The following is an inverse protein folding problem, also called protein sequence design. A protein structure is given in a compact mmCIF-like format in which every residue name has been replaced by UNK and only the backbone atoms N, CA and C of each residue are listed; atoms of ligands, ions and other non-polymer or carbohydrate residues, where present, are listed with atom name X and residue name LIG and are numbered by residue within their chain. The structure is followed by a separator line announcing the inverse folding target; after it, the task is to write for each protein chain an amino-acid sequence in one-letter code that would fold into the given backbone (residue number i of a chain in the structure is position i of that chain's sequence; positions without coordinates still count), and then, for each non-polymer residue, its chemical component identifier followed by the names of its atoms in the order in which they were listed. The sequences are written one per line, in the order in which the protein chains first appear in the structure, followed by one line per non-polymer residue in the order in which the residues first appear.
data_IF_499287994292
#
_entry.id   IF_499287994292
#
_cell.length_a   1.000
_cell.length_b   1.000
_cell.length_c   1.000
_cell.angle_alpha   90.00
_cell.angle_beta   90.00
_cell.angle_gamma   90.00
#
_symmetry.space_group_name_H-M   'P 1'
#
loop_
_entity.id
_entity.type
_entity.pdbx_description
1 polymer ?
#
# COMPACT_ATOMS: atom_id res chain seq x y z
N UNK A 1 -47.48 -6.24 -1.07
CA UNK A 1 -48.86 -6.36 -0.95
C UNK A 1 -49.41 -6.90 -2.32
N UNK A 2 -50.21 -7.96 -2.04
CA UNK A 2 -51.27 -8.13 -3.72
C UNK A 2 -52.20 -6.86 -3.69
N UNK A 3 -52.54 -6.41 -4.53
CA UNK A 3 -53.49 -5.53 -4.70
C UNK A 3 -55.15 -5.88 -4.69
N UNK A 4 -55.86 -4.90 -3.92
CA UNK A 4 -57.31 -5.37 -4.14
C UNK A 4 -57.85 -5.80 -5.17
N UNK A 5 -57.90 -5.50 -6.11
CA UNK A 5 -58.26 -5.26 -7.45
C UNK A 5 -57.84 -6.69 -8.24
N UNK A 6 -56.70 -7.07 -7.49
CA UNK A 6 -56.27 -8.11 -8.02
C UNK A 6 -57.22 -9.79 -7.74
N UNK A 7 -56.89 -9.49 -5.92
CA UNK A 7 -58.17 -10.33 -5.35
C UNK A 7 -59.25 -10.28 -5.35
N UNK A 8 -59.91 -9.15 -5.54
CA UNK A 8 -61.56 -9.32 -6.06
C UNK A 8 -61.58 -10.02 -7.52
N UNK A 9 -60.57 -9.82 -8.48
CA UNK A 9 -60.75 -10.18 -9.95
C UNK A 9 -60.48 -12.17 -9.49
N UNK A 10 -59.89 -12.53 -8.81
CA UNK A 10 -59.49 -13.62 -8.53
C UNK A 10 -60.95 -14.66 -7.89
N UNK A 11 -61.66 -13.57 -6.87
CA UNK A 11 -63.17 -13.99 -6.51
C UNK A 11 -64.18 -13.99 -7.20
N UNK A 12 -63.93 -13.06 -8.71
CA UNK A 12 -64.60 -13.22 -9.62
C UNK A 12 -64.65 -14.90 -10.53
N UNK A 13 -63.79 -15.37 -10.38
CA UNK A 13 -63.20 -16.38 -11.71
C UNK A 13 -63.42 -17.53 -10.80
N UNK A 14 -63.90 -17.44 -9.67
CA UNK A 14 -64.42 -19.17 -8.72
C UNK A 14 -63.02 -19.38 -7.69
N UNK A 15 -63.38 -20.72 -7.07
CA UNK A 15 -62.71 -20.62 -5.95
C UNK A 15 -61.62 -21.31 -6.15
N UNK A 16 -60.83 -22.09 -7.54
CA UNK A 16 -59.54 -22.33 -7.33
C UNK A 16 -58.75 -21.33 -7.64
N UNK A 17 -58.90 -20.04 -8.34
CA UNK A 17 -58.45 -18.84 -8.95
C UNK A 17 -57.62 -18.41 -7.93
N UNK A 18 -59.15 -18.10 -6.11
CA UNK A 18 -58.55 -18.04 -5.41
C UNK A 18 -57.06 -18.49 -4.47
N UNK A 19 -57.17 -20.06 -4.44
CA UNK A 19 -56.64 -20.73 -3.88
C UNK A 19 -54.90 -20.40 -4.82
N UNK A 20 -55.14 -20.72 -5.89
CA UNK A 20 -54.23 -20.54 -6.47
C UNK A 20 -53.39 -19.49 -6.51
N UNK A 21 -53.96 -17.91 -6.10
CA UNK A 21 -53.22 -16.94 -6.11
C UNK A 21 -52.81 -17.20 -4.11
N UNK A 22 -53.92 -17.45 -3.80
CA UNK A 22 -52.51 -17.57 -2.11
C UNK A 22 -51.59 -18.44 -1.94
N UNK A 23 -51.63 -19.50 -2.72
CA UNK A 23 -50.42 -20.77 -2.92
C UNK A 23 -49.17 -20.02 -3.38
N UNK A 24 -49.52 -19.23 -4.48
CA UNK A 24 -48.69 -18.27 -5.11
C UNK A 24 -48.03 -17.40 -4.25
N UNK A 25 -48.80 -16.87 -3.30
CA UNK A 25 -48.27 -14.97 -2.68
C UNK A 25 -47.51 -16.07 -1.02
N UNK A 26 -47.76 -17.21 -0.73
CA UNK A 26 -47.20 -17.82 0.40
C UNK A 26 -45.84 -18.27 -0.20
N UNK A 27 -45.85 -18.96 -0.91
CA UNK A 27 -44.64 -19.31 -1.77
C UNK A 27 -43.71 -18.50 -1.82
N UNK A 28 -44.03 -16.96 -2.19
CA UNK A 28 -43.14 -16.07 -2.69
C UNK A 28 -42.97 -15.55 -1.26
N UNK A 29 -43.89 -15.28 -0.70
CA UNK A 29 -43.32 -14.93 0.82
C UNK A 29 -42.39 -15.59 1.70
N UNK A 30 -42.83 -16.85 1.54
CA UNK A 30 -41.73 -18.09 2.56
C UNK A 30 -40.42 -18.16 1.47
N UNK A 31 -40.13 -17.99 0.62
CA UNK A 31 -38.74 -17.64 -0.62
C UNK A 31 -37.93 -16.51 0.43
N UNK A 32 -38.58 -15.39 0.55
CA UNK A 32 -38.17 -14.56 1.10
C UNK A 32 -38.03 -14.03 2.35
N UNK A 33 -38.73 -14.81 2.97
CA UNK A 33 -38.23 -14.81 4.57
C UNK A 33 -36.95 -16.02 4.65
N UNK A 34 -37.23 -17.05 3.85
CA UNK A 34 -35.69 -18.04 4.24
C UNK A 34 -34.51 -16.90 3.39
N UNK A 35 -34.83 -16.26 2.55
CA UNK A 35 -33.66 -15.58 1.78
C UNK A 35 -32.94 -14.17 3.06
N UNK A 36 -33.73 -14.09 3.47
CA UNK A 36 -33.55 -12.82 4.38
C UNK A 36 -33.02 -13.17 5.81
N UNK A 37 -33.23 -14.38 6.50
CA UNK A 37 -32.73 -15.34 7.25
C UNK A 37 -31.58 -15.61 7.17
N UNK A 38 -31.40 -16.38 5.75
CA UNK A 38 -29.76 -16.76 5.50
C UNK A 38 -28.93 -15.39 5.12
N UNK A 39 -29.29 -14.47 5.04
CA UNK A 39 -28.09 -13.14 5.04
C UNK A 39 -28.12 -12.82 6.00
N UNK A 40 -29.00 -13.00 7.33
CA UNK A 40 -29.10 -12.18 8.62
C UNK A 40 -28.21 -13.16 9.24
N UNK A 41 -28.20 -14.66 9.20
CA UNK A 41 -27.49 -15.47 9.81
C UNK A 41 -26.00 -15.49 9.40
N UNK A 42 -25.57 -15.12 8.31
CA UNK A 42 -24.08 -14.59 7.95
C UNK A 42 -23.19 -13.86 8.26
N UNK A 43 -22.14 -14.47 8.77
CA UNK A 43 -20.84 -13.26 9.92
C UNK A 43 -19.76 -13.74 9.30
N UNK A 44 -18.52 -13.03 9.69
CA UNK A 44 -17.49 -13.21 9.52
C UNK A 44 -16.72 -15.20 9.11
N UNK A 45 -17.36 -15.49 10.46
CA UNK A 45 -16.97 -17.16 10.90
C UNK A 45 -17.62 -17.99 10.26
N UNK A 46 -18.61 -17.95 9.48
CA UNK A 46 -19.45 -18.97 8.94
C UNK A 46 -19.65 -18.85 7.37
N UNK A 47 -19.28 -17.29 6.47
CA UNK A 47 -19.44 -17.10 5.84
C UNK A 47 -18.04 -16.65 5.33
N UNK A 48 -17.61 -16.73 4.38
CA UNK A 48 -15.77 -16.15 4.06
C UNK A 48 -15.83 -14.55 3.84
N UNK A 49 -17.23 -13.98 4.21
CA UNK A 49 -17.13 -12.28 4.72
C UNK A 49 -15.75 -11.65 5.67
N UNK A 50 -15.34 -10.95 5.14
CA UNK A 50 -14.44 -10.08 5.92
C UNK A 50 -14.88 -10.22 7.52
N UNK A 51 -14.30 -10.37 8.81
CA UNK A 51 -14.92 -9.61 9.93
C UNK A 51 -15.05 -8.22 10.15
N UNK A 52 -14.85 -7.21 8.77
CA UNK A 52 -15.26 -5.79 8.94
C UNK A 52 -16.84 -5.47 8.71
N UNK A 53 -16.96 -6.37 7.94
CA UNK A 53 -18.71 -6.52 7.61
C UNK A 53 -19.65 -7.14 8.66
N UNK A 54 -19.20 -7.31 9.43
CA UNK A 54 -19.83 -7.78 10.94
C UNK A 54 -20.62 -6.85 11.73
N UNK A 55 -19.95 -5.52 11.38
CA UNK A 55 -20.89 -4.17 11.83
C UNK A 55 -20.26 -3.79 13.30
N UNK A 56 -21.73 -3.58 13.96
CA UNK A 56 -21.37 -3.34 15.38
C UNK A 56 -21.56 -5.12 16.77
N UNK A 57 -22.08 -5.99 15.44
CA UNK A 57 -21.92 -7.43 16.28
C UNK A 57 -20.30 -7.79 16.64
N UNK A 58 -19.36 -6.98 16.05
CA UNK A 58 -18.36 -7.67 16.50
C UNK A 58 -18.10 -8.11 17.87
N UNK A 59 -17.20 -8.93 17.89
CA UNK A 59 -17.14 -9.30 19.37
C UNK A 59 -15.96 -8.12 20.35
N UNK A 60 -16.01 -7.50 21.39
CA UNK A 60 -14.73 -7.16 22.39
C UNK A 60 -13.60 -7.82 22.17
N UNK A 61 -12.94 -7.50 21.32
CA UNK A 61 -11.43 -8.31 21.58
C UNK A 61 -10.62 -7.74 22.84
N UNK A 62 -10.26 -8.64 23.82
CA UNK A 62 -9.49 -7.87 24.90
C UNK A 62 -8.32 -8.13 24.76
N UNK A 63 -7.34 -7.52 24.70
CA UNK A 63 -6.21 -7.65 24.84
C UNK A 63 -5.66 -8.59 25.57
N UNK A 64 -4.50 -9.88 25.15
CA UNK A 64 -4.37 -11.10 25.64
C UNK A 64 -3.07 -11.06 26.03
N UNK A 65 -2.23 -9.78 26.18
CA UNK A 65 -1.25 -9.21 26.99
C UNK A 65 -1.12 -8.93 28.30
N UNK A 66 -0.48 -9.96 28.78
CA UNK A 66 -0.30 -10.32 30.11
C UNK A 66 0.57 -8.47 30.81
N UNK A 67 0.39 -7.92 31.48
CA UNK A 67 1.02 -6.56 31.87
C UNK A 67 2.69 -7.13 32.26
N UNK A 68 3.16 -6.66 31.99
CA UNK A 68 5.05 -6.40 31.86
C UNK A 68 5.10 -5.33 33.26
N UNK A 69 6.30 -5.56 34.13
CA UNK A 69 7.08 -4.73 34.87
C UNK A 69 8.28 -3.68 34.43
N UNK A 70 8.20 -4.22 33.22
CA UNK A 70 9.06 -3.35 32.25
C UNK A 70 9.19 -1.97 32.24
N UNK A 71 9.23 -0.95 32.50
CA UNK A 71 9.12 0.42 32.18
C UNK A 71 9.40 0.56 30.54
N UNK A 72 7.96 1.58 30.03
CA UNK A 72 8.27 2.59 29.07
C UNK A 72 9.16 2.70 28.60
N UNK A 73 10.12 2.08 27.17
CA UNK A 73 11.38 3.02 26.68
C UNK A 73 12.54 1.87 26.83
N UNK A 74 13.64 2.45 26.24
CA UNK A 74 14.65 1.62 26.44
C UNK A 74 15.11 0.95 27.63
N UNK A 75 15.48 -0.78 27.61
CA UNK A 75 15.41 -1.01 28.83
C UNK A 75 17.20 -0.34 29.14
N UNK A 76 17.20 -0.66 30.36
CA UNK A 76 18.53 -0.62 30.86
C UNK A 76 20.08 -1.49 30.60
N UNK A 77 21.00 -0.87 29.99
CA UNK A 77 22.13 -1.84 29.48
C UNK A 77 22.08 -2.15 28.38
N UNK A 78 20.72 -1.56 26.94
CA UNK A 78 20.81 -1.54 25.73
C UNK A 78 22.35 -0.97 24.73
N UNK A 79 22.91 -1.55 24.26
CA UNK A 79 23.96 -0.93 23.33
C UNK A 79 23.56 0.26 22.55
N UNK A 80 23.69 1.60 22.69
CA UNK A 80 23.13 2.41 21.16
C UNK A 80 23.88 2.09 20.40
N UNK A 81 23.64 2.12 18.93
CA UNK A 81 24.47 2.18 18.03
C UNK A 81 23.96 3.59 17.26
N UNK A 82 24.87 4.71 17.59
CA UNK A 82 24.87 5.84 17.30
C UNK A 82 25.77 5.63 16.11
N UNK A 83 25.74 6.54 15.05
CA UNK A 83 26.42 7.00 14.21
C UNK A 83 27.97 7.93 14.62
N UNK A 84 29.18 7.19 14.29
CA UNK A 84 30.51 7.61 14.78
C UNK A 84 30.71 8.69 13.35
N UNK A 85 32.33 9.61 13.75
CA UNK A 85 32.75 10.20 12.64
C UNK A 85 33.76 8.93 12.49
N UNK A 86 33.71 9.22 11.31
CA UNK A 86 34.91 8.25 10.37
C UNK A 86 36.00 9.23 10.30
N UNK A 87 37.62 8.44 9.91
CA UNK A 87 38.42 8.76 9.79
C UNK A 87 38.94 9.40 8.64
N UNK A 88 38.02 8.59 7.00
CA UNK A 88 38.53 8.85 5.90
C UNK A 88 37.20 9.08 5.25
N UNK A 89 36.82 10.67 5.20
CA UNK A 89 35.65 10.93 4.58
C UNK A 89 35.76 10.99 2.99
N UNK A 90 34.84 10.47 2.42
CA UNK A 90 34.74 10.73 0.81
C UNK A 90 35.26 11.96 0.23
N UNK A 91 34.75 13.43 0.69
CA UNK A 91 34.98 15.10 0.51
C UNK A 91 35.61 15.57 1.83
N UNK A 92 36.39 16.29 2.11
CA UNK A 92 36.42 17.67 2.75
C UNK A 92 36.58 18.85 2.91
N UNK A 93 35.32 19.51 3.15
CA UNK A 93 35.21 20.96 2.66
C UNK A 93 35.77 21.54 4.15
N UNK A 94 36.67 22.70 4.47
CA UNK A 94 37.54 23.77 5.22
C UNK A 94 36.61 25.08 5.26
N UNK A 95 36.03 24.94 6.61
CA UNK A 95 35.38 26.50 6.28
C UNK A 95 36.13 27.32 7.17
N UNK A 96 37.19 28.24 6.84
CA UNK A 96 37.94 29.45 7.57
C UNK A 96 37.10 30.73 7.82
N UNK A 97 37.48 31.37 8.86
CA UNK A 97 37.21 32.40 9.50
C UNK A 97 38.02 33.56 8.48
N UNK A 98 37.16 34.31 7.73
CA UNK A 98 37.90 35.70 7.37
C UNK A 98 38.41 36.69 8.22
N UNK A 99 37.50 36.69 9.50
CA UNK A 99 37.17 37.83 10.12
C UNK A 99 36.85 37.49 11.76
N UNK A 100 37.86 38.42 12.53
CA UNK A 100 37.45 38.37 14.03
C UNK A 100 36.15 39.12 13.96
N UNK A 101 34.97 38.25 14.56
CA UNK A 101 33.72 38.54 15.09
C UNK A 101 33.44 39.27 16.29
N UNK A 102 34.37 40.09 17.04
CA UNK A 102 34.72 41.16 17.82
C UNK A 102 34.94 41.88 17.47
N UNK A 103 36.20 42.02 16.49
CA UNK A 103 37.00 43.30 16.05
C UNK A 103 37.22 43.39 14.93
N UNK A 104 36.80 42.64 14.23
CA UNK A 104 36.73 43.07 12.54
C UNK A 104 37.99 42.32 12.37
N UNK A 105 38.92 42.32 12.84
CA UNK A 105 40.62 42.63 12.38
C UNK A 105 40.97 40.82 11.45
N UNK A 106 41.20 40.98 10.19
CA UNK A 106 41.27 40.08 9.38
C UNK A 106 42.23 38.55 10.03
N UNK A 107 41.82 37.74 9.64
CA UNK A 107 42.66 36.55 9.85
C UNK A 107 42.77 35.58 8.94
N UNK A 108 43.37 36.32 7.69
CA UNK A 108 43.69 35.13 6.53
C UNK A 108 44.93 34.49 6.66
N UNK A 109 45.62 35.63 7.43
CA UNK A 109 47.49 35.09 7.46
C UNK A 109 47.27 34.46 8.81
N UNK A 110 46.53 34.47 9.70
CA UNK A 110 46.58 33.69 11.09
C UNK A 110 46.98 32.32 11.12
N UNK A 111 47.77 31.80 11.69
CA UNK A 111 47.97 30.20 11.78
C UNK A 111 46.32 29.55 12.40
N UNK A 112 46.19 28.47 11.73
CA UNK A 112 45.11 27.32 12.21
C UNK A 112 45.34 26.58 13.22
N UNK A 113 44.44 26.82 15.16
CA UNK A 113 44.83 26.55 15.62
C UNK A 113 44.21 25.23 16.13
N UNK A 114 43.19 24.71 15.58
CA UNK A 114 42.16 23.73 15.38
C UNK A 114 41.34 23.79 14.70
N UNK A 115 40.47 21.90 14.45
CA UNK A 115 39.38 21.96 13.88
C UNK A 115 38.22 21.36 14.86
N UNK A 116 37.27 22.17 14.64
CA UNK A 116 35.89 21.14 14.91
C UNK A 116 35.21 20.73 14.28
N UNK A 117 34.99 19.35 13.81
CA UNK A 117 34.51 18.54 12.72
C UNK A 117 33.40 17.79 13.04
N UNK A 118 32.60 18.20 11.79
CA UNK A 118 31.32 17.62 11.82
C UNK A 118 31.28 16.37 10.51
N UNK A 119 30.46 15.57 10.68
CA UNK A 119 29.80 14.99 9.11
C UNK A 119 28.90 14.85 8.78
N UNK A 120 28.27 14.95 7.75
CA UNK A 120 27.23 14.68 7.03
C UNK A 120 27.22 13.42 6.00
N UNK A 121 26.91 12.36 6.61
CA UNK A 121 26.47 10.78 5.66
C UNK A 121 25.20 11.39 5.22
N UNK A 122 25.68 11.12 3.48
CA UNK A 122 24.70 11.22 2.82
C UNK A 122 24.87 10.20 1.62
N UNK A 123 23.50 10.22 0.61
CA UNK A 123 23.69 9.57 -0.27
C UNK A 123 24.13 10.16 -1.75
N UNK A 124 24.80 9.66 -2.33
CA UNK A 124 25.65 10.83 -3.63
C UNK A 124 24.10 10.90 -4.68
N UNK A 125 24.34 11.42 -5.51
CA UNK A 125 23.09 11.95 -6.32
C UNK A 125 22.57 10.29 -7.10
N UNK A 126 21.66 10.02 -6.78
CA UNK A 126 20.51 9.01 -7.56
C UNK A 126 20.02 9.50 -9.19
N UNK A 127 21.18 8.52 -10.08
CA UNK A 127 20.50 9.01 -11.21
C UNK A 127 19.35 7.81 -11.75
N UNK A 128 18.68 8.24 -12.91
CA UNK A 128 18.00 6.87 -13.38
C UNK A 128 18.78 6.65 -14.53
N UNK A 129 18.67 5.37 -14.82
CA UNK A 129 18.88 4.69 -16.35
C UNK A 129 18.35 4.53 -17.11
N UNK A 130 18.40 5.06 -18.27
CA UNK A 130 17.01 4.49 -19.30
C UNK A 130 17.64 3.48 -20.13
N UNK A 131 17.42 2.56 -19.73
CA UNK A 131 17.73 1.60 -21.22
C UNK A 131 16.19 1.20 -22.88
N UNK A 132 16.42 1.95 -23.76
CA UNK A 132 16.13 1.25 -24.80
C UNK A 132 15.82 0.29 -25.19
N UNK A 133 14.85 -0.64 -25.21
CA UNK A 133 14.68 -1.67 -26.11
C UNK A 133 14.19 -1.77 -27.68
N UNK A 134 14.07 -2.09 -28.35
CA UNK A 134 14.08 -2.28 -29.67
C UNK A 134 13.65 -3.43 -30.30
N UNK A 135 12.61 -3.78 -31.02
CA UNK A 135 12.63 -5.00 -31.54
C UNK A 135 12.49 -4.31 -33.46
N UNK A 136 13.12 -5.26 -34.23
CA UNK A 136 13.59 -5.18 -35.78
C UNK A 136 12.42 -5.46 -36.45
N UNK A 137 12.08 -4.44 -37.27
CA UNK A 137 11.13 -5.18 -38.47
C UNK A 137 11.51 -5.49 -39.49
N UNK A 138 11.56 -6.32 -40.24
CA UNK A 138 11.68 -6.62 -41.70
C UNK A 138 10.39 -7.36 -42.55
N UNK A 139 10.86 -7.20 -43.59
CA UNK A 139 9.89 -7.25 -45.15
C UNK A 139 10.18 -8.70 -44.69
N UNK A 140 9.03 -9.71 -45.34
CA UNK A 140 9.90 -10.94 -45.71
C UNK A 140 9.41 -10.86 -47.17
N UNK A 141 10.90 -11.03 -47.85
CA UNK A 141 10.94 -10.82 -49.32
C UNK A 141 10.02 -11.88 -51.04
N UNK A 142 9.53 -12.37 -49.73
CA UNK A 142 8.63 -13.49 -50.82
C UNK A 142 7.11 -13.60 -50.30
N UNK A 143 6.68 -12.93 -49.52
CA UNK A 143 5.29 -12.52 -49.28
C UNK A 143 4.48 -11.11 -48.83
N UNK A 144 6.12 -10.40 -48.81
CA UNK A 144 5.77 -9.05 -48.30
C UNK A 144 4.82 -8.90 -47.12
N UNK A 145 5.01 -9.58 -45.89
CA UNK A 145 4.37 -9.57 -44.59
C UNK A 145 5.36 -8.82 -43.99
N UNK A 146 5.24 -8.17 -43.01
CA UNK A 146 6.44 -7.21 -42.00
C UNK A 146 6.46 -8.51 -40.66
N UNK A 147 7.59 -8.96 -40.77
CA UNK A 147 8.19 -9.57 -39.41
C UNK A 147 8.48 -9.27 -38.17
N UNK A 148 8.36 -9.16 -36.97
CA UNK A 148 9.17 -8.26 -35.97
C UNK A 148 8.96 -9.61 -35.03
N UNK A 149 10.86 -9.06 -34.17
CA UNK A 149 10.88 -10.04 -32.85
C UNK A 149 9.79 -9.58 -31.73
N UNK A 150 9.92 -10.31 -30.93
CA UNK A 150 8.81 -9.77 -29.35
C UNK A 150 10.14 -9.55 -28.47
N UNK A 151 8.97 -8.50 -27.77
CA UNK A 151 10.03 -8.20 -26.63
C UNK A 151 9.68 -8.95 -25.55
N UNK A 152 11.63 -9.06 -24.69
CA UNK A 152 11.59 -10.12 -23.41
C UNK A 152 10.48 -9.73 -22.86
N UNK A 153 9.82 -10.70 -21.79
CA UNK A 153 8.54 -11.05 -21.25
C UNK A 153 8.80 -10.17 -19.96
N UNK A 154 9.77 -9.54 -19.67
CA UNK A 154 10.12 -8.29 -18.59
C UNK A 154 10.08 -6.92 -19.18
N UNK A 155 9.81 -6.83 -20.29
CA UNK A 155 9.52 -5.71 -20.65
C UNK A 155 8.18 -5.42 -21.72
N UNK A 156 7.16 -5.24 -20.54
CA UNK A 156 5.66 -5.44 -21.07
C UNK A 156 5.06 -4.39 -21.19
N UNK A 157 5.59 -3.22 -21.10
CA UNK A 157 5.18 -1.77 -21.25
C UNK A 157 5.86 -0.86 -22.40
N UNK A 158 5.42 0.34 -22.72
CA UNK A 158 6.23 0.80 -23.68
C UNK A 158 6.78 1.79 -22.82
N UNK A 159 6.43 1.94 -21.13
CA UNK A 159 7.43 2.58 -20.63
C UNK A 159 7.05 1.77 -19.23
N UNK A 160 8.55 1.78 -18.24
CA UNK A 160 8.00 0.72 -16.75
C UNK A 160 8.78 1.22 -15.82
N UNK A 161 8.75 1.54 -14.79
CA UNK A 161 10.11 1.17 -13.81
C UNK A 161 11.16 -0.51 -13.80
N UNK A 162 12.30 -0.10 -13.52
CA UNK A 162 13.00 -1.25 -13.88
C UNK A 162 13.17 -1.58 -12.68
N UNK A 163 13.47 -2.96 -12.17
CA UNK A 163 13.72 -3.81 -10.85
C UNK A 163 14.59 -3.16 -10.02
N UNK A 164 15.14 -2.56 -10.28
CA UNK A 164 15.91 -1.49 -8.69
C UNK A 164 15.15 -0.77 -8.52
N UNK A 165 14.37 0.42 -8.90
CA UNK A 165 13.54 1.20 -8.13
C UNK A 165 12.54 0.84 -7.79
N UNK A 166 11.74 -0.79 -8.02
CA UNK A 166 10.68 -1.66 -7.93
C UNK A 166 10.99 -1.72 -6.78
N UNK A 167 12.49 -2.26 -6.16
CA UNK A 167 12.54 -2.67 -5.12
C UNK A 167 13.37 -2.07 -3.81
N UNK A 168 13.78 -0.72 -4.37
CA UNK A 168 14.33 0.57 -3.62
C UNK A 168 12.88 0.98 -3.01
N UNK A 169 11.51 1.58 -3.50
CA UNK A 169 10.73 1.88 -2.90
C UNK A 169 9.91 1.06 -1.60
N UNK A 170 9.77 -0.29 -1.92
CA UNK A 170 8.63 -0.73 -0.38
C UNK A 170 10.60 -0.78 0.71
N UNK A 171 11.37 -0.91 0.39
CA UNK A 171 12.54 -0.88 1.11
C UNK A 171 12.18 0.56 2.18
N UNK A 172 12.14 1.83 0.75
CA UNK A 172 12.15 2.76 1.87
C UNK A 172 11.23 3.36 2.46
N UNK A 173 10.14 2.89 2.24
CA UNK A 173 8.81 3.26 2.84
C UNK A 173 8.93 2.21 3.76
N UNK A 174 8.79 0.87 3.82
CA UNK A 174 8.46 -0.31 4.79
C UNK A 174 10.30 -0.33 5.87
N UNK A 175 11.30 -0.16 5.17
CA UNK A 175 12.04 -0.73 6.44
C UNK A 175 12.79 0.57 6.93
N UNK A 176 12.61 1.78 5.96
CA UNK A 176 13.65 2.94 6.35
C UNK A 176 12.48 4.34 6.87
N UNK A 177 10.74 4.01 6.71
CA UNK A 177 9.65 4.54 7.18
C UNK A 177 9.72 5.82 6.63
N UNK A 178 10.49 6.03 5.22
CA UNK A 178 10.82 7.65 4.63
C UNK A 178 9.48 7.49 3.76
N UNK A 179 8.47 8.61 4.13
CA UNK A 179 7.21 8.41 3.80
C UNK A 179 7.30 10.33 3.44
#
# INVERSE_FOLDING_TARGET
MVDRKVILTAYKKGPEAVISLFEETFSKSERRIEELENRSKKNSKNSHKPPSTDGLCKPITKSLRKPSNRQTGGQLGHKGHTLGLTTAPDHTITHSPTHCTCCNTSLHNEPVKGYRIRQVYDLPPIQIEVTEHKVEQKECPHCHTIQESQFPSAVSRSVQYGPHIKRLIPYLTHYQCIS
#
